data_IF_556311262894
#
_entry.id   IF_556311262894
#
_cell.length_a   1.000
_cell.length_b   1.000
_cell.length_c   1.000
_cell.angle_alpha   90.00
_cell.angle_beta   90.00
_cell.angle_gamma   90.00
#
_symmetry.space_group_name_H-M   'P 1'
#
loop_
_entity.id
_entity.type
_entity.pdbx_description
1 polymer ?
#
# COMPACT_ATOMS: atom_id res chain seq x y z
N UNK A 1 11.96 26.08 -10.06
CA UNK A 1 11.68 26.32 -8.49
C UNK A 1 11.37 24.35 -7.94
N UNK A 2 12.04 23.85 -7.30
CA UNK A 2 11.22 22.91 -7.05
C UNK A 2 10.37 22.66 -5.42
N UNK A 3 9.59 22.75 -6.27
CA UNK A 3 8.12 23.25 -4.57
C UNK A 3 8.27 21.94 -3.78
N UNK A 4 9.02 22.19 -2.74
CA UNK A 4 8.82 21.20 -1.71
C UNK A 4 7.77 21.01 -1.08
N UNK A 5 6.76 20.31 -1.75
CA UNK A 5 5.49 19.70 -1.50
C UNK A 5 5.90 19.03 -0.06
N UNK A 6 5.03 19.64 1.11
CA UNK A 6 5.19 18.78 2.32
C UNK A 6 4.16 17.77 2.42
N UNK A 7 5.07 16.37 2.27
CA UNK A 7 4.58 15.04 1.60
C UNK A 7 2.89 15.08 2.33
N UNK A 8 2.51 15.57 3.07
CA UNK A 8 1.36 15.39 4.12
C UNK A 8 0.34 15.63 3.77
N UNK A 9 -0.55 17.01 4.06
CA UNK A 9 -1.78 17.30 3.79
C UNK A 9 -2.12 17.39 2.13
N UNK A 10 -1.09 17.97 1.50
CA UNK A 10 -1.96 17.71 -0.65
C UNK A 10 -1.83 15.90 -0.71
N UNK A 11 -1.39 15.59 -0.28
CA UNK A 11 -1.29 14.00 -0.28
C UNK A 11 -2.26 13.33 0.07
N UNK A 12 -2.72 13.85 1.57
CA UNK A 12 -3.80 13.56 1.84
C UNK A 12 -5.43 13.65 1.31
N UNK A 13 -5.64 15.00 0.87
CA UNK A 13 -6.68 14.99 -0.02
C UNK A 13 -6.50 14.59 -1.50
N UNK A 14 -5.06 14.19 -2.13
CA UNK A 14 -4.99 13.19 -3.02
C UNK A 14 -5.43 12.10 -2.77
N UNK A 15 -5.63 11.39 -2.12
CA UNK A 15 -6.18 10.16 -2.07
C UNK A 15 -8.04 10.28 -1.92
N UNK A 16 -8.30 9.78 -3.33
CA UNK A 16 -9.56 9.82 -3.72
C UNK A 16 -10.10 8.58 -2.69
N UNK A 17 -10.32 7.47 -3.46
CA UNK A 17 -10.56 6.16 -3.18
C UNK A 17 -9.17 5.58 -2.17
N UNK A 18 -10.19 4.32 -1.21
CA UNK A 18 -9.67 3.64 -0.51
C UNK A 18 -9.76 2.12 -1.22
N UNK A 19 -8.60 1.10 -1.35
CA UNK A 19 -8.44 -0.16 -1.72
C UNK A 19 -8.30 -0.50 -0.27
N UNK A 20 -8.92 -1.91 0.22
CA UNK A 20 -8.77 -2.75 0.86
C UNK A 20 -8.04 -4.55 0.32
N UNK A 21 -7.01 -4.79 0.70
CA UNK A 21 -5.99 -5.38 0.43
C UNK A 21 -5.82 -6.85 1.08
N UNK A 22 -5.68 -7.80 0.12
CA UNK A 22 -5.71 -8.73 0.87
C UNK A 22 -4.06 -8.59 1.55
N UNK A 23 -3.79 -9.97 2.20
CA UNK A 23 -2.19 -9.96 2.44
C UNK A 23 -1.57 -10.41 1.20
N UNK A 24 -2.05 -11.36 0.47
CA UNK A 24 -0.85 -11.73 -0.77
C UNK A 24 -1.04 -10.53 -1.74
N UNK A 25 -1.88 -9.21 -1.71
CA UNK A 25 -2.14 -7.96 -2.10
C UNK A 25 -1.20 -6.98 -1.98
N UNK A 26 -1.16 -7.00 -0.37
CA UNK A 26 0.17 -6.04 0.06
C UNK A 26 1.69 -6.66 0.15
N UNK A 27 1.53 -8.28 -0.07
CA UNK A 27 2.50 -8.77 0.00
C UNK A 27 3.34 -8.40 -1.70
N UNK A 28 2.67 -8.59 -2.69
CA UNK A 28 2.88 -8.56 -3.90
C UNK A 28 3.31 -7.19 -4.12
N UNK A 29 2.59 -5.82 -3.82
CA UNK A 29 2.52 -4.63 -3.81
C UNK A 29 4.09 -4.02 -3.22
N UNK A 30 3.87 -4.90 -2.35
CA UNK A 30 5.29 -4.19 -1.20
C UNK A 30 7.09 -4.83 -2.01
N UNK A 31 6.67 -6.01 -2.11
CA UNK A 31 7.30 -6.28 -3.38
C UNK A 31 7.98 -5.77 -4.69
N UNK A 32 7.13 -4.74 -4.85
CA UNK A 32 7.17 -3.18 -5.97
C UNK A 32 6.66 -4.12 -7.46
N UNK A 33 5.68 -5.72 -7.63
CA UNK A 33 4.91 -5.77 -8.29
C UNK A 33 3.40 -4.68 -8.50
N UNK A 34 2.75 -5.03 -9.56
CA UNK A 34 1.33 -4.32 -9.86
C UNK A 34 0.41 -5.77 -9.54
N UNK A 35 -0.74 -5.18 -9.26
CA UNK A 35 -2.03 -6.33 -8.90
C UNK A 35 -3.11 -5.37 -10.15
N UNK A 36 -4.34 -6.36 -10.45
CA UNK A 36 -5.03 -5.65 -10.82
C UNK A 36 -5.84 -4.99 -9.90
N UNK A 37 -6.72 -3.49 -10.49
CA UNK A 37 -7.56 -2.77 -9.73
C UNK A 37 -8.86 -2.20 -10.44
N UNK A 38 -9.72 -2.54 -10.22
CA UNK A 38 -10.87 -2.27 -10.67
C UNK A 38 -11.57 -0.71 -10.36
N UNK A 39 -10.61 0.61 -9.50
CA UNK A 39 -11.03 1.19 -9.32
C UNK A 39 -10.33 2.58 -10.68
N UNK A 40 -10.92 3.44 -10.71
CA UNK A 40 -10.80 4.11 -11.61
C UNK A 40 -9.41 4.89 -11.86
N UNK A 41 -8.48 5.31 -12.52
CA UNK A 41 -7.21 6.03 -12.58
C UNK A 41 -6.87 7.16 -12.06
N UNK A 42 -5.94 7.22 -10.91
CA UNK A 42 -5.99 7.81 -9.88
C UNK A 42 -4.91 7.22 -8.85
N UNK A 43 -4.88 8.48 -7.66
CA UNK A 43 -3.76 8.12 -6.11
C UNK A 43 -5.16 7.63 -5.64
N UNK A 44 -5.18 6.39 -4.64
CA UNK A 44 -5.30 5.66 -3.57
C UNK A 44 -5.21 5.53 -2.15
N UNK A 45 -5.99 5.19 -1.39
CA UNK A 45 -5.26 5.05 -0.19
C UNK A 45 -5.55 3.52 -0.19
N UNK A 46 -4.03 2.95 0.54
CA UNK A 46 -3.91 0.86 0.65
C UNK A 46 -3.99 1.04 1.79
N UNK A 47 -4.85 0.30 2.50
CA UNK A 47 -5.31 -0.27 3.44
C UNK A 47 -5.44 -2.02 3.78
N UNK A 48 -4.96 -2.15 4.83
CA UNK A 48 -5.29 -3.96 5.36
C UNK A 48 -5.85 -4.05 6.70
N UNK A 49 -6.13 -4.79 7.11
CA UNK A 49 -6.82 -5.16 8.40
C UNK A 49 -7.44 -3.77 8.92
N UNK A 50 -8.19 -2.47 8.13
CA UNK A 50 -8.94 -1.50 8.07
C UNK A 50 -7.90 -0.56 9.17
N UNK A 51 -6.59 -0.81 8.66
CA UNK A 51 -5.50 0.37 8.69
C UNK A 51 -4.78 1.11 7.64
N UNK A 52 -4.51 2.28 7.27
CA UNK A 52 -3.82 2.78 5.97
C UNK A 52 -2.41 2.45 6.31
N UNK A 53 -1.68 1.68 5.59
CA UNK A 53 -0.62 1.11 5.46
C UNK A 53 0.27 2.19 4.48
N UNK A 54 -0.57 2.72 3.17
CA UNK A 54 0.20 3.59 2.66
C UNK A 54 -0.40 3.97 1.38
N UNK A 55 -0.27 4.55 -0.11
CA UNK A 55 -0.53 4.72 -0.83
C UNK A 55 -0.19 3.98 -2.09
N UNK A 56 -1.39 4.24 -3.43
CA UNK A 56 -0.92 3.53 -4.61
C UNK A 56 -1.43 4.50 -5.69
N UNK A 57 -0.85 4.06 -6.76
CA UNK A 57 -1.82 4.97 -7.95
C UNK A 57 -2.54 3.52 -8.63
N UNK A 58 -2.81 3.66 -9.40
CA UNK A 58 -4.20 2.91 -9.97
C UNK A 58 -3.79 3.67 -11.64
N UNK A 59 -3.59 2.91 -12.37
CA UNK A 59 -3.34 3.08 -13.70
C UNK A 59 -3.74 2.27 -14.92
N UNK A 60 -4.58 2.56 -15.87
CA UNK A 60 -4.83 1.60 -16.85
C UNK A 60 -5.78 -0.05 -16.20
N UNK A 61 -6.24 -0.22 -14.81
CA UNK A 61 -6.84 -1.00 -14.14
C UNK A 61 -5.89 -1.97 -13.73
N UNK A 62 -4.11 -1.63 -13.21
CA UNK A 62 -3.15 -2.04 -12.44
C UNK A 62 -2.75 -0.88 -11.38
N UNK A 63 -2.75 -1.37 -10.05
CA UNK A 63 -2.31 -0.67 -8.89
C UNK A 63 -0.86 -0.69 -8.50
N UNK A 64 -0.32 0.04 -8.37
CA UNK A 64 1.12 0.61 -8.11
C UNK A 64 0.99 0.73 -6.41
N UNK A 65 1.82 0.68 -5.46
CA UNK A 65 2.12 1.13 -4.42
C UNK A 65 3.21 2.29 -4.59
N UNK A 66 3.28 3.24 -3.87
CA UNK A 66 3.74 4.38 -3.82
C UNK A 66 4.93 4.47 -2.47
N UNK A 67 5.09 3.34 -1.77
CA UNK A 67 5.56 3.08 -0.66
C UNK A 67 7.08 3.36 -0.68
N UNK A 68 8.40 4.19 0.18
CA UNK A 68 9.14 4.38 0.02
C UNK A 68 10.08 2.81 -0.28
N UNK A 69 11.14 2.63 -0.41
CA UNK A 69 11.86 1.16 -0.19
C UNK A 69 12.32 0.74 1.22
N UNK A 70 12.52 2.18 1.84
CA UNK A 70 12.62 1.37 3.18
C UNK A 70 11.07 1.34 4.25
N UNK A 71 10.27 1.74 3.94
CA UNK A 71 9.42 1.71 4.74
C UNK A 71 8.93 0.60 4.12
N UNK A 72 8.63 -0.10 3.17
CA UNK A 72 8.32 -1.75 2.45
C UNK A 72 8.93 -2.32 2.88
N UNK A 73 10.31 -2.19 3.46
CA UNK A 73 11.23 -3.15 4.19
C UNK A 73 10.60 -3.78 5.18
N UNK A 74 10.34 -2.95 5.98
CA UNK A 74 9.59 -2.81 7.52
C UNK A 74 8.34 -3.15 7.47
N UNK A 75 7.53 -2.66 6.32
CA UNK A 75 6.39 -3.26 6.41
C UNK A 75 6.19 -5.00 5.57
N UNK A 76 7.26 -4.94 5.37
CA UNK A 76 7.27 -7.05 5.25
C UNK A 76 7.89 -8.03 5.86
N UNK A 77 8.87 -7.03 6.72
CA UNK A 77 9.29 -7.96 8.24
C UNK A 77 8.07 -8.18 8.56
N UNK A 78 7.47 -7.02 9.27
CA UNK A 78 6.34 -7.35 9.93
C UNK A 78 5.35 -8.40 9.11
N UNK A 79 4.90 -8.26 7.96
CA UNK A 79 4.17 -9.16 7.29
C UNK A 79 4.30 -10.63 7.45
N UNK A 80 5.83 -11.11 6.93
CA UNK A 80 6.45 -12.43 6.94
C UNK A 80 6.65 -12.84 8.66
N UNK A 81 6.50 -11.91 10.00
CA UNK A 81 6.96 -12.12 11.26
C UNK A 81 5.75 -12.53 11.82
N UNK A 82 4.20 -11.88 11.12
CA UNK A 82 3.21 -12.44 11.70
C UNK A 82 2.84 -13.63 11.22
N UNK A 83 3.95 -14.67 10.06
CA UNK A 83 3.54 -15.79 9.91
C UNK A 83 4.04 -16.69 10.61
N UNK A 84 4.88 -16.63 11.58
CA UNK A 84 5.70 -17.24 12.75
C UNK A 84 4.46 -17.33 14.05
N UNK A 85 3.79 -15.89 14.55
CA UNK A 85 2.50 -16.42 15.62
C UNK A 85 1.72 -17.04 15.08
N UNK A 86 1.14 -17.92 14.08
CA UNK A 86 0.42 -18.75 13.91
C UNK A 86 0.57 -20.36 13.52
N UNK A 87 1.32 -20.73 14.72
CA UNK A 87 1.75 -22.01 14.61
C UNK A 87 1.41 -22.61 16.34
N UNK A 88 1.14 -21.82 16.86
CA UNK A 88 1.26 -22.73 18.61
C UNK A 88 0.14 -22.14 19.33
N UNK A 89 -1.48 -22.26 18.96
CA UNK A 89 -2.69 -22.47 19.10
C UNK A 89 -3.71 -23.64 18.38
N UNK A 90 -3.05 -24.92 18.64
CA UNK A 90 -4.56 -26.42 18.50
C UNK A 90 -3.40 -27.17 18.40
#
# INVERSE_FOLDING_TARGET
>A
MPDGLKPTSTFLILLGDRITLSRNDLRSLLLGRTIPASSPDGYVALSYNGDVVGCGRVRGGKLQALIPTGRRRELLEILTAYQGGKAEEL
#
